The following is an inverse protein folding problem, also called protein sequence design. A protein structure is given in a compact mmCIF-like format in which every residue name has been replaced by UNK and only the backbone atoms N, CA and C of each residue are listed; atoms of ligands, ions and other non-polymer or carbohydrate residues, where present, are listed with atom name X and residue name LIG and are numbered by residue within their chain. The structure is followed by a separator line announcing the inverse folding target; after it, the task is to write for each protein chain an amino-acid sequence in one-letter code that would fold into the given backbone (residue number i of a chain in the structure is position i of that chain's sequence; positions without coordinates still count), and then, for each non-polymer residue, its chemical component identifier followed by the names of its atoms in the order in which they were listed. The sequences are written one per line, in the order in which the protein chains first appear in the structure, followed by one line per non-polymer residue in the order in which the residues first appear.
data_IF_491455633599
#
_entry.id   IF_491455633599
#
_cell.length_a   1.000
_cell.length_b   1.000
_cell.length_c   1.000
_cell.angle_alpha   90.00
_cell.angle_beta   90.00
_cell.angle_gamma   90.00
#
_symmetry.space_group_name_H-M   'P 1'
#
loop_
_entity.id
_entity.type
_entity.pdbx_description
1 polymer ?
#
# COMPACT_ATOMS: atom_id res chain seq x y z
N UNK A 1 20.42 0.70 -16.64
CA UNK A 1 19.98 0.96 -14.91
C UNK A 1 18.83 0.05 -14.73
N UNK A 2 18.88 -1.00 -14.46
CA UNK A 2 17.44 -1.88 -13.71
C UNK A 2 16.18 -1.24 -12.82
N UNK A 3 15.43 -0.97 -12.57
CA UNK A 3 15.09 -0.14 -11.85
C UNK A 3 13.89 -0.97 -11.30
N UNK A 4 13.63 -2.23 -11.47
CA UNK A 4 12.43 -3.20 -10.79
C UNK A 4 12.97 -4.90 -11.24
N UNK A 5 13.76 -5.66 -10.79
CA UNK A 5 14.01 -7.13 -10.53
C UNK A 5 13.41 -7.63 -9.17
N UNK A 6 12.50 -8.40 -9.75
CA UNK A 6 12.14 -8.84 -8.29
C UNK A 6 11.46 -10.49 -8.87
N UNK A 7 11.45 -10.79 -7.33
CA UNK A 7 11.32 -12.28 -7.81
C UNK A 7 10.79 -12.84 -6.34
N UNK A 8 8.86 -13.57 -6.65
CA UNK A 8 8.07 -13.87 -5.30
C UNK A 8 7.91 -15.47 -5.88
N UNK A 9 8.05 -15.55 -4.18
CA UNK A 9 6.95 -16.88 -3.93
C UNK A 9 6.18 -16.68 -3.16
N UNK A 10 5.03 -17.74 -3.57
CA UNK A 10 3.85 -17.25 -2.86
C UNK A 10 2.83 -18.60 -3.30
N UNK A 11 2.26 -19.39 -1.63
CA UNK A 11 1.36 -20.36 -1.72
C UNK A 11 0.66 -20.44 -0.52
N UNK A 12 -0.32 -21.87 -0.59
CA UNK A 12 -0.94 -22.29 0.78
C UNK A 12 0.11 -23.25 1.38
N UNK A 13 0.32 -23.89 2.49
CA UNK A 13 0.87 -24.94 3.44
C UNK A 13 -0.22 -25.54 4.23
N UNK A 14 -1.52 -24.94 3.90
CA UNK A 14 -2.82 -25.22 4.42
C UNK A 14 -3.98 -24.68 4.21
N UNK A 15 -5.07 -24.91 3.69
CA UNK A 15 -6.09 -23.96 3.43
C UNK A 15 -6.55 -22.80 4.06
N UNK A 16 -6.40 -22.64 5.35
CA UNK A 16 -6.26 -21.55 6.36
C UNK A 16 -5.05 -20.73 6.44
N UNK A 17 -4.14 -21.43 5.72
CA UNK A 17 -2.87 -20.46 5.75
C UNK A 17 -1.64 -20.36 4.80
N UNK A 18 -1.64 -19.01 4.23
CA UNK A 18 -0.96 -18.71 2.93
C UNK A 18 0.49 -18.29 3.46
N UNK A 19 1.63 -17.84 2.33
CA UNK A 19 2.98 -17.25 2.61
C UNK A 19 3.23 -16.52 1.49
N UNK A 20 3.89 -15.42 2.01
CA UNK A 20 4.69 -14.85 0.42
C UNK A 20 5.97 -14.56 0.90
N UNK A 21 7.13 -14.65 -0.23
CA UNK A 21 8.62 -14.00 -0.09
C UNK A 21 8.46 -13.28 -0.89
N UNK A 22 9.18 -12.08 -1.27
CA UNK A 22 9.59 -11.31 -2.38
C UNK A 22 10.73 -10.18 -2.33
N UNK A 23 11.51 -10.81 -2.82
CA UNK A 23 13.11 -9.99 -3.04
C UNK A 23 13.19 -9.07 -4.08
N UNK A 24 13.73 -7.77 -4.05
CA UNK A 24 14.28 -7.06 -5.25
C UNK A 24 15.63 -7.49 -5.64
N UNK A 25 16.19 -7.28 -6.30
CA UNK A 25 17.61 -7.41 -7.12
C UNK A 25 18.07 -6.68 -7.91
N UNK A 26 17.63 -5.30 -7.79
CA UNK A 26 17.29 -4.11 -8.72
C UNK A 26 18.86 -3.45 -8.28
N UNK A 27 18.99 -3.64 -6.66
CA UNK A 27 20.26 -2.93 -6.09
C UNK A 27 21.45 -3.50 -6.73
N UNK A 28 22.29 -2.75 -7.25
CA UNK A 28 23.96 -3.40 -7.67
C UNK A 28 24.63 -3.98 -6.16
N UNK A 29 24.82 -5.24 -6.41
CA UNK A 29 25.59 -5.64 -5.10
C UNK A 29 24.82 -6.21 -3.71
N UNK A 30 23.55 -5.95 -3.52
CA UNK A 30 22.51 -6.32 -2.83
C UNK A 30 21.50 -6.90 -3.06
N UNK A 31 20.53 -7.56 -2.09
CA UNK A 31 19.67 -8.19 -2.39
C UNK A 31 18.36 -7.71 -1.01
N UNK A 32 17.18 -7.13 -1.44
CA UNK A 32 16.50 -6.59 -0.33
C UNK A 32 15.21 -7.28 -0.16
N UNK A 33 15.06 -8.03 0.85
CA UNK A 33 13.56 -8.78 1.00
C UNK A 33 12.58 -7.79 1.36
N UNK A 34 11.74 -7.80 0.32
CA UNK A 34 10.65 -6.86 0.30
C UNK A 34 9.49 -7.36 1.18
N UNK A 35 8.76 -8.49 0.77
CA UNK A 35 7.94 -9.24 1.62
C UNK A 35 8.41 -10.56 2.10
N UNK A 36 7.86 -10.88 3.35
CA UNK A 36 8.19 -12.41 4.18
C UNK A 36 7.23 -12.13 5.33
N UNK A 37 6.08 -13.05 4.41
CA UNK A 37 4.78 -12.54 5.77
C UNK A 37 4.42 -14.55 5.85
N UNK A 38 3.82 -14.47 7.01
CA UNK A 38 2.27 -15.98 7.03
C UNK A 38 0.81 -15.11 6.75
N UNK A 39 0.10 -15.66 6.45
CA UNK A 39 -1.47 -14.99 6.37
C UNK A 39 -1.94 -16.22 6.81
N UNK A 40 -2.87 -16.04 7.84
CA UNK A 40 -3.97 -17.04 8.31
C UNK A 40 -5.47 -16.27 7.82
N UNK A 41 -6.41 -17.44 7.94
CA UNK A 41 -7.59 -16.89 7.03
C UNK A 41 -9.02 -17.99 8.66
N UNK A 42 -8.69 -17.57 9.12
CA UNK A 42 -9.34 -18.51 10.64
C UNK A 42 -11.53 -18.09 10.11
N UNK A 43 -11.79 -17.31 9.86
CA UNK A 43 -13.07 -17.52 9.10
C UNK A 43 -13.27 -16.24 7.77
N UNK A 44 -13.75 -16.99 7.18
CA UNK A 44 -14.48 -15.94 5.59
C UNK A 44 -14.21 -14.69 5.60
N UNK A 45 -13.61 -14.29 4.62
CA UNK A 45 -13.06 -12.70 4.69
C UNK A 45 -12.87 -12.37 5.53
N UNK A 46 -12.24 -12.28 6.82
CA UNK A 46 -11.49 -12.06 7.96
C UNK A 46 -9.78 -12.79 7.66
N UNK A 47 -8.66 -11.88 7.48
CA UNK A 47 -7.72 -12.35 7.73
C UNK A 47 -6.77 -11.84 8.97
N UNK A 48 -5.85 -12.69 9.10
CA UNK A 48 -4.64 -11.90 9.76
C UNK A 48 -2.66 -12.39 9.61
N UNK A 49 -2.40 -11.29 9.12
CA UNK A 49 -0.73 -11.20 8.32
C UNK A 49 0.25 -10.82 9.29
N UNK A 50 1.14 -11.85 9.44
CA UNK A 50 2.48 -11.37 10.98
C UNK A 50 3.56 -11.64 9.72
N UNK A 51 4.79 -10.69 9.86
CA UNK A 51 5.93 -10.62 9.13
C UNK A 51 6.05 -9.38 8.87
N UNK A 52 6.95 -9.14 7.32
CA UNK A 52 7.36 -8.00 6.91
C UNK A 52 6.61 -7.96 5.69
N UNK A 53 5.93 -6.90 5.38
CA UNK A 53 4.41 -6.89 4.59
C UNK A 53 4.37 -5.28 4.05
N UNK A 54 3.93 -5.02 3.24
CA UNK A 54 2.98 -3.25 2.95
C UNK A 54 2.14 -2.86 4.23
N UNK A 55 2.98 -2.07 4.49
CA UNK A 55 1.75 -0.52 5.40
C UNK A 55 0.29 -0.54 4.67
N UNK A 56 -0.88 -0.86 5.33
CA UNK A 56 -2.15 -0.22 4.53
C UNK A 56 -2.48 0.86 4.70
N UNK A 57 -1.87 1.54 3.66
CA UNK A 57 -2.00 3.33 3.55
C UNK A 57 -1.61 3.58 2.26
N UNK A 58 -2.40 5.00 2.16
CA UNK A 58 -2.88 5.50 0.86
C UNK A 58 -3.14 4.61 -0.36
N UNK A 59 -3.36 4.99 -1.76
CA UNK A 59 -3.46 4.46 -2.63
C UNK A 59 -2.71 4.33 -3.66
N UNK A 60 -1.71 5.09 -4.06
CA UNK A 60 -0.65 5.19 -4.87
C UNK A 60 0.47 4.84 -4.36
N UNK A 61 0.62 4.88 -2.89
CA UNK A 61 2.01 3.73 -2.22
C UNK A 61 1.33 2.96 -1.96
N UNK A 62 0.77 2.12 -1.66
CA UNK A 62 0.19 0.85 -1.33
C UNK A 62 0.24 -0.14 -2.77
N UNK A 63 0.81 0.93 -3.94
CA UNK A 63 0.72 0.11 -5.40
C UNK A 63 2.23 -0.59 -5.67
N UNK A 64 1.91 -1.95 -6.47
CA UNK A 64 2.90 -2.81 -6.57
C UNK A 64 3.57 -1.60 -8.18
N UNK A 65 4.98 -1.75 -8.54
CA UNK A 65 5.75 -0.96 -9.36
C UNK A 65 4.81 -1.27 -10.77
N UNK A 66 4.72 -2.53 -11.04
CA UNK A 66 3.76 -2.74 -12.21
C UNK A 66 2.20 -2.57 -12.67
N UNK A 67 1.74 -1.61 -11.29
CA UNK A 67 0.29 -1.41 -10.86
C UNK A 67 -0.10 0.33 -11.60
N UNK A 68 1.59 0.70 -11.43
CA UNK A 68 1.78 2.16 -11.65
C UNK A 68 1.13 2.38 -12.64
N UNK A 69 0.68 3.79 -13.10
CA UNK A 69 0.03 4.32 -14.26
C UNK A 69 1.68 5.02 -14.75
N UNK A 70 2.34 5.53 -13.90
CA UNK A 70 3.62 6.48 -14.52
C UNK A 70 4.51 5.62 -13.98
N UNK A 71 5.77 5.66 -14.85
CA UNK A 71 7.26 5.40 -14.44
C UNK A 71 7.53 6.01 -13.08
N UNK A 72 7.03 7.19 -12.88
CA UNK A 72 7.68 7.31 -11.22
C UNK A 72 6.30 7.76 -10.41
N UNK A 73 6.78 7.17 -8.92
CA UNK A 73 5.60 7.16 -8.15
C UNK A 73 5.08 8.56 -8.16
N UNK A 74 3.75 9.00 -7.12
CA UNK A 74 3.15 10.34 -7.13
C UNK A 74 4.33 11.30 -5.75
N UNK A 75 4.24 12.43 -5.87
CA UNK A 75 4.31 12.75 -4.49
C UNK A 75 4.41 12.42 -3.32
N UNK A 76 2.89 12.35 -3.01
CA UNK A 76 2.14 11.42 -2.09
C UNK A 76 2.78 10.03 -1.77
N UNK A 77 3.17 9.46 -2.68
CA UNK A 77 4.27 8.15 -2.54
C UNK A 77 5.88 8.40 -1.50
N UNK A 78 6.24 9.53 -2.19
CA UNK A 78 7.12 10.24 -1.58
C UNK A 78 7.67 10.62 -0.04
N UNK A 79 6.27 10.90 0.43
CA UNK A 79 6.00 11.87 1.81
C UNK A 79 5.99 10.72 3.10
N UNK A 80 5.12 9.29 2.49
CA UNK A 80 4.73 8.51 3.03
C UNK A 80 6.36 7.53 3.91
N UNK A 81 7.31 7.98 3.37
CA UNK A 81 8.26 6.92 3.85
C UNK A 81 8.51 5.51 3.38
N UNK A 82 9.00 4.69 4.54
CA UNK A 82 8.58 3.09 4.51
C UNK A 82 7.32 2.64 4.03
N UNK A 83 7.01 2.15 3.23
CA UNK A 83 5.90 1.67 2.16
C UNK A 83 5.82 -0.12 3.17
N UNK A 84 6.93 -0.33 3.80
CA UNK A 84 6.78 -1.89 4.53
C UNK A 84 7.48 -2.02 5.74
N UNK A 85 7.04 -2.41 6.50
CA UNK A 85 7.30 -2.78 7.50
C UNK A 85 7.34 -4.44 8.15
N UNK A 86 7.87 -4.16 9.36
CA UNK A 86 7.60 -5.85 10.07
C UNK A 86 6.40 -5.59 10.73
N UNK A 87 5.03 -6.34 11.02
CA UNK A 87 4.15 -6.20 12.00
C UNK A 87 3.23 -7.04 11.82
N UNK A 88 2.18 -6.92 12.54
CA UNK A 88 1.12 -8.11 12.21
C UNK A 88 -0.10 -6.89 11.56
N UNK A 89 -0.89 -7.44 10.58
CA UNK A 89 -2.13 -6.70 10.38
C UNK A 89 -3.30 -7.66 10.32
N UNK A 90 -4.27 -6.82 10.41
CA UNK A 90 -5.88 -7.39 10.29
C UNK A 90 -6.61 -6.92 9.06
N UNK A 91 -7.30 -7.59 8.25
CA UNK A 91 -7.99 -7.57 7.65
C UNK A 91 -9.44 -8.16 7.01
N UNK A 92 -10.73 -7.09 7.11
CA UNK A 92 -11.77 -7.75 7.04
C UNK A 92 -12.36 -7.36 5.80
N UNK A 93 -13.26 -8.02 4.93
CA UNK A 93 -13.65 -7.90 4.09
C UNK A 93 -15.68 -7.85 3.90
N UNK A 94 -16.18 -6.74 4.23
CA UNK A 94 -17.61 -6.97 3.73
C UNK A 94 -18.08 -7.02 2.26
N UNK A 95 -19.36 -8.28 2.59
CA UNK A 95 -19.74 -8.34 0.67
C UNK A 95 -20.99 -8.03 0.17
N UNK A 96 -21.83 -7.37 1.80
CA UNK A 96 -22.98 -6.91 1.39
C UNK A 96 -23.66 -5.84 0.09
N UNK A 97 -24.79 -5.35 0.36
CA UNK A 97 -25.11 -4.24 -0.03
C UNK A 97 -24.48 -3.42 -0.34
N UNK A 98 -23.58 -2.65 0.80
CA UNK A 98 -22.41 -1.77 1.05
C UNK A 98 -21.09 -2.52 0.99
N UNK A 99 -20.18 -2.79 0.47
CA UNK A 99 -18.94 -3.33 0.36
C UNK A 99 -18.11 -2.93 0.83
N UNK A 100 -17.46 -2.98 1.88
CA UNK A 100 -16.15 -2.49 2.03
C UNK A 100 -15.03 -3.09 2.42
N UNK A 101 -13.56 -2.94 2.97
CA UNK A 101 -12.73 -3.89 3.33
C UNK A 101 -12.28 -2.78 4.44
N UNK A 102 -11.63 -3.38 5.72
CA UNK A 102 -11.53 -2.92 6.37
C UNK A 102 -9.91 -3.27 6.72
N UNK A 103 -8.97 -2.54 6.80
CA UNK A 103 -7.31 -3.22 7.16
C UNK A 103 -7.04 -2.16 8.29
N UNK A 104 -6.27 -2.94 9.39
CA UNK A 104 -4.84 -2.14 10.39
C UNK A 104 -4.05 -3.05 11.02
N UNK A 105 -3.16 -2.26 11.09
CA UNK A 105 -2.28 -3.05 11.88
C UNK A 105 -0.81 -2.33 13.02
N UNK A 106 -0.77 -2.94 13.10
CA UNK A 106 0.88 -2.52 14.78
C UNK A 106 2.11 -2.93 13.81
N UNK A 107 2.98 -2.27 13.71
CA UNK A 107 4.47 -2.52 13.14
C UNK A 107 5.63 -1.93 13.91
N UNK A 108 6.77 -2.03 13.50
CA UNK A 108 8.03 -2.14 14.37
C UNK A 108 8.26 -0.99 14.35
N UNK A 109 8.50 -0.15 13.00
CA UNK A 109 8.72 1.15 12.38
C UNK A 109 10.25 1.06 12.08
N UNK A 110 10.85 -0.04 11.68
CA UNK A 110 12.08 -0.58 11.42
C UNK A 110 12.16 -0.36 9.58
N UNK A 111 11.19 -0.10 8.67
CA UNK A 111 11.03 -0.46 7.63
C UNK A 111 11.59 -1.50 6.83
N UNK A 112 12.23 -0.91 5.38
CA UNK A 112 13.30 -2.31 5.07
C UNK A 112 14.77 -2.63 5.82
N UNK A 113 15.01 -1.61 6.84
CA UNK A 113 16.37 -1.24 7.37
C UNK A 113 16.41 -1.11 8.64
N UNK A 114 17.28 -1.79 9.07
CA UNK A 114 17.21 -2.09 10.90
C UNK A 114 16.21 -3.10 11.09
N UNK A 115 15.78 -4.13 10.64
CA UNK A 115 14.61 -5.13 10.80
C UNK A 115 15.19 -6.03 12.09
N UNK A 116 16.35 -5.89 12.27
CA UNK A 116 17.45 -6.40 13.60
C UNK A 116 17.37 -5.60 15.19
N UNK A 117 16.48 -4.32 14.86
CA UNK A 117 16.29 -3.33 16.12
C UNK A 117 14.96 -3.07 15.98
N UNK A 118 14.54 -3.13 17.47
CA UNK A 118 13.42 -3.07 17.57
C UNK A 118 13.20 -2.04 18.32
N UNK A 119 12.03 -1.19 17.70
CA UNK A 119 12.00 0.22 18.18
C UNK A 119 11.10 -0.10 19.57
N UNK A 120 10.98 0.79 20.43
CA UNK A 120 10.42 0.81 21.66
C UNK A 120 8.90 1.60 21.02
N UNK A 121 8.54 2.50 20.17
CA UNK A 121 7.22 2.75 19.78
C UNK A 121 6.50 2.08 18.62
N UNK A 122 5.38 1.32 18.79
CA UNK A 122 5.43 0.89 17.87
C UNK A 122 3.82 1.60 16.87
N UNK A 123 4.51 1.82 15.87
CA UNK A 123 3.69 2.35 14.65
C UNK A 123 2.44 2.15 14.21
N UNK A 124 1.42 2.46 13.87
CA UNK A 124 -0.28 1.89 13.82
C UNK A 124 -0.36 2.42 12.46
N UNK A 125 -1.52 1.56 11.20
CA UNK A 125 -1.79 2.26 10.22
C UNK A 125 -3.18 1.39 10.14
N UNK A 126 -4.49 1.94 9.35
CA UNK A 126 -5.39 2.14 9.76
C UNK A 126 -5.88 2.57 8.28
N UNK A 127 -6.77 1.71 7.23
CA UNK A 127 -7.19 2.03 6.35
C UNK A 127 -8.38 0.91 5.84
N UNK A 128 -9.49 1.93 5.64
CA UNK A 128 -10.79 1.75 5.08
C UNK A 128 -11.11 2.35 3.57
N UNK A 129 -12.24 1.12 2.44
CA UNK A 129 -11.73 1.36 1.36
C UNK A 129 -13.59 0.93 1.63
N UNK A 130 -14.10 2.13 1.14
CA UNK A 130 -15.43 1.84 0.55
C UNK A 130 -15.75 1.80 -1.33
N UNK A 131 -16.58 0.55 -1.58
CA UNK A 131 -16.69 -0.07 -2.72
C UNK A 131 -18.12 0.50 -3.13
N UNK A 132 -18.96 1.75 -3.35
CA UNK A 132 -19.64 1.67 -3.77
C UNK A 132 -19.93 1.81 -5.31
N UNK A 133 -20.51 0.44 -6.05
CA UNK A 133 -21.02 0.05 -7.12
C UNK A 133 -19.32 -0.44 -7.51
N UNK A 134 -19.34 -1.04 -9.12
CA UNK A 134 -18.49 -1.66 -9.32
C UNK A 134 -17.21 -1.04 -9.65
N UNK A 135 -17.39 -0.19 -10.10
CA UNK A 135 -16.19 0.98 -10.19
C UNK A 135 -15.40 1.71 -9.82
N UNK A 136 -16.01 2.31 -8.70
CA UNK A 136 -15.67 3.27 -7.55
C UNK A 136 -15.05 2.23 -6.28
N UNK A 137 -14.20 2.77 -5.98
CA UNK A 137 -12.98 3.00 -4.85
C UNK A 137 -13.03 4.68 -4.23
N UNK A 138 -13.83 4.40 -2.99
CA UNK A 138 -13.34 5.73 -1.72
C UNK A 138 -12.00 5.08 -0.69
N UNK A 139 -10.95 5.61 -0.59
CA UNK A 139 -10.32 5.52 0.42
C UNK A 139 -10.24 6.56 1.54
N UNK A 140 -10.00 5.73 2.80
CA UNK A 140 -9.58 6.73 3.55
C UNK A 140 -8.97 5.86 4.33
N UNK A 141 -7.63 6.46 5.14
CA UNK A 141 -6.67 5.99 5.65
C UNK A 141 -6.16 7.20 6.46
N UNK A 142 -4.94 6.11 7.84
CA UNK A 142 -4.35 6.87 8.93
C UNK A 142 -3.47 5.85 9.07
N UNK A 143 -1.96 6.99 9.66
CA UNK A 143 -0.94 6.18 10.20
C UNK A 143 -0.42 6.93 10.69
N UNK A 144 0.42 6.37 11.91
CA UNK A 144 1.44 7.21 13.21
C UNK A 144 2.74 6.42 13.00
N UNK A 145 3.80 7.26 12.79
CA UNK A 145 5.07 6.69 12.58
C UNK A 145 5.96 7.41 13.75
N UNK A 146 6.79 6.91 14.09
CA UNK A 146 7.77 7.55 15.26
C UNK A 146 9.13 7.28 15.14
N UNK A 147 9.60 7.92 13.27
CA UNK A 147 11.51 7.30 13.37
C UNK A 147 12.07 8.81 14.43
N UNK A 148 12.88 8.08 14.96
CA UNK A 148 13.90 8.44 16.29
C UNK A 148 13.14 9.21 16.97
N UNK A 149 12.69 10.32 18.23
CA UNK A 149 12.14 10.70 18.51
C UNK A 149 10.54 11.73 18.18
N UNK A 150 10.38 12.03 17.08
CA UNK A 150 9.47 12.88 16.25
C UNK A 150 8.45 11.35 15.56
N UNK A 151 7.12 12.52 16.59
CA UNK A 151 5.91 11.23 15.76
C UNK A 151 5.37 11.94 14.82
N UNK A 152 5.00 11.37 13.66
CA UNK A 152 4.63 11.68 12.64
C UNK A 152 2.83 11.15 12.43
N UNK A 153 1.97 12.11 12.63
CA UNK A 153 0.42 11.45 11.90
C UNK A 153 0.42 11.94 10.77
N UNK A 154 -0.22 10.75 9.73
CA UNK A 154 -1.04 11.22 8.69
C UNK A 154 -2.04 10.75 8.31
N UNK A 155 -2.75 11.69 7.24
CA UNK A 155 -4.30 11.25 6.74
C UNK A 155 -3.93 11.54 5.68
N UNK A 156 -4.63 10.38 5.19
CA UNK A 156 -5.18 10.18 3.63
C UNK A 156 -6.99 9.97 3.11
N UNK A 157 -6.97 10.58 2.13
CA UNK A 157 -8.17 10.59 1.32
C UNK A 157 -8.40 10.33 0.01
N UNK A 158 -8.79 9.32 -0.73
CA UNK A 158 -8.45 9.46 -1.55
C UNK A 158 -10.04 8.44 -2.26
N UNK A 159 -9.55 8.92 -3.87
CA UNK A 159 -11.08 8.01 -4.64
C UNK A 159 -10.81 8.28 -5.80
N UNK A 160 -10.88 6.65 -6.14
CA UNK A 160 -10.90 6.59 -7.84
C UNK A 160 -12.21 5.87 -8.54
N UNK A 161 -12.33 6.41 -9.80
CA UNK A 161 -13.08 5.42 -10.77
C UNK A 161 -12.59 4.68 -11.66
N UNK A 162 -12.67 3.59 -12.22
CA UNK A 162 -12.30 2.79 -13.29
C UNK A 162 -12.97 2.12 -13.67
N UNK A 163 -13.17 2.20 -14.93
CA UNK A 163 -13.57 1.14 -16.57
C UNK A 163 -12.86 0.39 -17.37
N UNK A 164 -13.19 0.41 -18.60
CA UNK A 164 -12.26 -0.10 -19.30
C UNK A 164 -11.92 0.58 -20.49
N UNK A 165 -11.93 1.99 -20.39
CA UNK A 165 -11.63 3.07 -20.87
C UNK A 165 -11.03 4.43 -19.80
N UNK A 166 -11.44 4.33 -19.11
CA UNK A 166 -10.96 5.41 -17.75
C UNK A 166 -10.64 4.50 -16.58
N UNK A 167 -9.65 5.82 -16.36
CA UNK A 167 -9.18 5.64 -14.95
C UNK A 167 -9.02 7.03 -14.33
N UNK A 168 -9.69 7.31 -13.12
CA UNK A 168 -9.62 8.79 -12.53
C UNK A 168 -9.50 8.53 -11.39
N UNK A 169 -8.79 9.78 -10.49
CA UNK A 169 -7.91 8.99 -9.47
C UNK A 169 -7.74 10.47 -9.11
N UNK A 170 -8.04 10.67 -7.37
CA UNK A 170 -7.42 11.73 -6.87
C UNK A 170 -7.37 11.25 -5.17
N UNK A 171 -6.38 11.74 -5.06
CA UNK A 171 -5.86 11.31 -3.88
C UNK A 171 -4.95 13.13 -2.82
N UNK A 172 -5.58 12.89 -1.53
CA UNK A 172 -4.91 14.02 -0.48
C UNK A 172 -4.69 13.37 0.67
N UNK A 173 -3.26 13.77 0.91
CA UNK A 173 -2.62 13.76 2.14
C UNK A 173 -2.18 14.81 2.72
N UNK A 174 -2.15 14.20 3.98
CA UNK A 174 -2.29 15.55 5.29
C UNK A 174 -1.06 15.08 5.88
N UNK A 175 -0.01 15.46 6.18
CA UNK A 175 1.03 15.04 7.14
C UNK A 175 1.65 16.23 8.42
N UNK A 176 1.58 15.72 9.46
CA UNK A 176 1.81 16.70 10.69
C UNK A 176 3.13 15.89 11.60
N UNK A 177 3.75 17.17 11.84
CA UNK A 177 4.83 17.06 12.67
C UNK A 177 4.89 16.96 14.55
N UNK A 178 4.42 15.97 15.60
CA UNK A 178 4.72 16.12 16.65
C UNK A 178 5.65 17.42 16.92
N UNK A 179 5.08 18.16 18.18
CA UNK A 179 6.12 19.18 18.56
C UNK A 179 6.15 20.43 17.53
N UNK A 180 5.89 20.62 16.82
CA UNK A 180 6.36 21.32 15.39
C UNK A 180 7.38 21.34 15.20
N UNK A 181 8.58 20.13 15.34
CA UNK A 181 9.58 19.86 14.58
C UNK A 181 9.61 19.98 13.26
N UNK A 182 8.78 20.30 12.36
CA UNK A 182 8.77 20.43 10.93
C UNK A 182 7.26 21.06 10.59
N UNK A 183 7.44 21.52 9.60
CA UNK A 183 6.27 22.26 9.01
C UNK A 183 5.13 21.48 8.06
N UNK A 184 3.73 20.92 8.69
CA UNK A 184 3.11 20.35 8.16
C UNK A 184 2.89 20.21 6.96
N UNK A 185 2.71 18.67 6.08
CA UNK A 185 2.59 18.91 4.68
C UNK A 185 1.08 18.44 3.97
N UNK A 186 1.21 19.17 3.06
CA UNK A 186 -0.31 18.77 2.25
C UNK A 186 -0.14 18.41 0.69
N UNK A 187 0.13 16.93 0.47
CA UNK A 187 0.40 16.60 -0.66
C UNK A 187 -1.06 16.10 -1.79
N UNK A 188 -1.19 16.39 -2.79
CA UNK A 188 -2.20 16.48 -3.60
C UNK A 188 -1.90 15.38 -4.73
N UNK A 189 -2.29 14.43 -4.96
CA UNK A 189 -2.08 13.56 -6.33
C UNK A 189 -3.48 13.99 -7.05
N UNK A 190 -3.78 13.96 -8.58
CA UNK A 190 -4.75 13.41 -9.81
C UNK A 190 -3.99 12.68 -10.32
N UNK A 191 -5.11 11.82 -11.10
CA UNK A 191 -4.66 11.07 -11.96
C UNK A 191 -5.30 10.87 -13.19
N UNK A 192 -5.45 11.04 -14.26
CA UNK A 192 -6.81 10.60 -15.57
C UNK A 192 -6.00 10.15 -16.97
N UNK A 193 -6.18 8.62 -16.86
CA UNK A 193 -5.82 7.83 -17.95
C UNK A 193 -7.06 7.86 -18.87
N UNK A 194 -6.84 7.81 -20.09
CA UNK A 194 -7.84 7.10 -20.98
C UNK A 194 -7.01 6.19 -21.97
N UNK A 195 -7.76 5.23 -22.13
CA UNK A 195 -7.21 3.80 -23.08
C UNK A 195 -8.53 3.85 -24.28
N UNK A 196 -7.72 4.32 -25.34
CA UNK A 196 -8.55 4.50 -26.82
C UNK A 196 -8.10 3.06 -27.06
N UNK A 197 -9.32 2.01 -27.23
CA UNK A 197 -8.94 0.73 -28.62
C UNK A 197 -8.57 0.98 -30.06
N UNK A 198 -7.40 2.30 -29.52
CA UNK A 198 -6.60 2.13 -30.94
C UNK A 198 -6.14 1.50 -31.80
N UNK A 199 -6.41 0.01 -30.89
CA UNK A 199 -5.17 -1.78 -31.82
C UNK A 199 -6.72 -2.08 -32.54
N UNK A 200 -7.74 -1.56 -32.54
CA UNK A 200 -8.51 -2.60 -33.59
C UNK A 200 -8.60 -1.86 -34.69
N UNK A 201 -9.01 -0.39 -34.80
CA UNK A 201 -8.72 0.33 -36.09
C UNK A 201 -7.45 -0.16 -37.42
N UNK A 202 -6.77 -0.85 -36.62
CA UNK A 202 -5.37 -1.18 -37.92
C UNK A 202 -5.63 -2.43 -38.51
N UNK A 203 -6.67 -3.31 -38.47
CA UNK A 203 -6.91 -4.44 -38.52
C UNK A 203 -8.01 -4.61 -39.97
N UNK A 204 -8.21 -3.44 -40.40
CA UNK A 204 -9.11 -3.26 -41.66
C UNK A 204 -8.87 -2.80 -42.90
N UNK A 205 -8.11 -3.66 -43.61
CA UNK A 205 -7.61 -3.47 -45.26
C UNK A 205 -7.31 -5.22 -45.70
#
# INVERSE_FOLDING_TARGET
EVRNARFSVSGNVHPLVAYKAEIDLSDEGSIKMLDAYARVFPVKDLNFTIGQMRVPFTIDAHRSPHQQYFANRSFIAKQVGNVRDVGLTSAYRHKGDFPFILEGGLFNGSGLTNQKEWHKTLNYSIKAQLLPGKNWNVTLSTQMIKPEDVRINMYDAGIYYQNNRFHIEAEYLYKMYGHNAFKDVHAVNSCLLYTSDAADDLIGV
#
